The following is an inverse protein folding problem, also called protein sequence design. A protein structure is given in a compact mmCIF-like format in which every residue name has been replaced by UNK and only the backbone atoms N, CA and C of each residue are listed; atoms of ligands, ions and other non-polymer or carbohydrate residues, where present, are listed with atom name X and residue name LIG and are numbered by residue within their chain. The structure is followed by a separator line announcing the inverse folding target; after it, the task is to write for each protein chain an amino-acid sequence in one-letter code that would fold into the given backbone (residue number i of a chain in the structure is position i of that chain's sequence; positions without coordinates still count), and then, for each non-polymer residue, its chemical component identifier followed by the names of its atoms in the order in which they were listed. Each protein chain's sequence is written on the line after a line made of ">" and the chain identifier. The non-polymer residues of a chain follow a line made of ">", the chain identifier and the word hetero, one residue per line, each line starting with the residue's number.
data_IF_066740782355
#
_entry.id   IF_066740782355
#
_cell.length_a   1.000
_cell.length_b   1.000
_cell.length_c   1.000
_cell.angle_alpha   90.00
_cell.angle_beta   90.00
_cell.angle_gamma   90.00
#
_symmetry.space_group_name_H-M   'P 1'
#
loop_
_entity.id
_entity.type
_entity.pdbx_description
1 polymer ?
#
# COMPACT_ATOMS: atom_id res chain seq x y z
N UNK A 1 65.80 15.26 -23.18
CA UNK A 1 65.36 16.42 -22.31
C UNK A 1 63.85 16.69 -23.86
N UNK A 2 62.92 17.40 -23.06
CA UNK A 2 61.57 17.85 -23.98
C UNK A 2 60.74 16.73 -24.73
N UNK A 3 59.67 16.12 -24.31
CA UNK A 3 57.98 16.35 -25.04
C UNK A 3 57.96 17.34 -25.04
N UNK A 4 56.29 17.33 -25.91
CA UNK A 4 55.46 16.50 -26.17
C UNK A 4 55.02 17.36 -27.86
N UNK A 5 54.57 17.00 -28.60
CA UNK A 5 53.38 16.45 -28.88
C UNK A 5 52.91 16.57 -30.52
N UNK A 6 51.91 15.46 -31.08
CA UNK A 6 50.68 16.12 -31.41
C UNK A 6 50.15 14.52 -31.28
N UNK A 7 48.64 14.24 -31.62
CA UNK A 7 47.74 13.06 -31.71
C UNK A 7 46.45 13.65 -32.16
N UNK A 8 46.19 13.01 -33.57
CA UNK A 8 45.01 13.13 -33.81
C UNK A 8 44.39 11.51 -34.19
N UNK A 9 43.46 10.62 -33.50
CA UNK A 9 42.97 9.50 -34.09
C UNK A 9 41.45 9.38 -33.16
N UNK A 10 40.79 9.54 -33.89
CA UNK A 10 39.67 9.11 -33.74
C UNK A 10 39.10 8.05 -32.43
N UNK A 11 38.65 7.75 -31.94
CA UNK A 11 37.77 6.21 -31.15
C UNK A 11 36.37 6.09 -31.82
N UNK A 12 36.34 4.94 -32.19
CA UNK A 12 35.34 4.11 -32.41
C UNK A 12 34.78 3.76 -31.36
N UNK A 13 33.95 4.36 -30.26
CA UNK A 13 33.71 3.94 -28.98
C UNK A 13 31.84 3.17 -28.96
N UNK A 14 32.44 1.89 -29.52
CA UNK A 14 31.32 0.79 -30.10
C UNK A 14 30.60 0.50 -28.45
N UNK A 15 29.60 1.38 -28.52
CA UNK A 15 29.12 1.09 -27.05
C UNK A 15 28.22 -0.39 -27.24
N UNK A 16 28.69 -1.76 -26.60
CA UNK A 16 27.71 -2.66 -26.14
C UNK A 16 26.91 -2.44 -25.05
N UNK A 17 25.64 -1.64 -24.97
CA UNK A 17 24.68 -2.19 -24.10
C UNK A 17 24.83 -3.99 -23.72
N UNK A 18 25.91 -3.84 -22.61
CA UNK A 18 25.75 -4.65 -21.39
C UNK A 18 24.39 -4.34 -20.58
N UNK A 19 22.91 -4.37 -20.94
CA UNK A 19 22.12 -4.51 -20.05
C UNK A 19 22.63 -5.52 -18.76
N UNK A 20 23.42 -4.48 -17.97
CA UNK A 20 23.45 -5.76 -16.73
C UNK A 20 22.17 -5.90 -16.44
N UNK A 21 21.61 -7.34 -16.10
CA UNK A 21 20.23 -7.70 -15.35
C UNK A 21 21.37 -7.79 -14.23
N UNK A 22 21.11 -7.31 -13.36
CA UNK A 22 20.72 -7.13 -12.17
C UNK A 22 19.63 -8.32 -11.60
N UNK A 23 20.61 -9.68 -10.87
CA UNK A 23 20.05 -10.56 -10.69
C UNK A 23 18.44 -10.64 -9.66
N UNK A 24 17.34 -10.59 -10.52
CA UNK A 24 15.75 -9.73 -9.55
C UNK A 24 15.65 -10.65 -7.81
N UNK A 25 15.90 -10.01 -7.15
CA UNK A 25 15.96 -10.58 -5.80
C UNK A 25 14.85 -11.45 -5.50
N UNK A 26 15.30 -12.44 -4.53
CA UNK A 26 14.13 -13.43 -4.07
C UNK A 26 13.32 -12.81 -2.88
N UNK A 27 13.81 -12.05 -2.64
CA UNK A 27 12.41 -11.23 -1.56
C UNK A 27 12.76 -9.85 -1.85
N UNK A 28 11.76 -9.31 -1.73
CA UNK A 28 11.69 -7.88 -1.96
C UNK A 28 10.69 -7.07 -0.80
N UNK A 29 11.38 -6.35 0.08
CA UNK A 29 10.54 -5.76 1.16
C UNK A 29 10.36 -3.99 1.39
N UNK A 30 9.91 -3.44 1.79
CA UNK A 30 10.21 -2.06 1.77
C UNK A 30 9.89 -0.96 3.33
N UNK A 31 10.07 0.11 2.99
CA UNK A 31 10.01 0.85 4.52
C UNK A 31 9.44 2.41 4.06
N UNK A 32 9.06 3.55 4.55
CA UNK A 32 8.57 4.72 5.49
C UNK A 32 9.44 5.32 5.52
N UNK A 33 10.45 6.14 5.70
CA UNK A 33 10.97 6.99 6.61
C UNK A 33 10.41 7.65 7.40
N UNK A 34 9.11 8.65 6.83
CA UNK A 34 8.33 9.07 7.47
C UNK A 34 7.04 8.78 8.02
N UNK A 35 7.12 8.09 9.37
CA UNK A 35 6.21 6.89 9.46
C UNK A 35 6.08 7.26 11.06
N UNK A 36 4.71 7.03 11.57
CA UNK A 36 4.24 7.71 12.90
C UNK A 36 3.91 6.38 13.50
N UNK A 37 4.15 6.41 14.92
CA UNK A 37 2.90 5.64 15.40
C UNK A 37 1.90 6.51 16.01
N UNK A 38 0.60 6.07 15.85
CA UNK A 38 -0.37 7.39 15.74
C UNK A 38 -1.58 6.34 16.44
N UNK A 39 -2.26 6.72 17.24
CA UNK A 39 -3.72 5.38 17.49
C UNK A 39 -4.68 6.16 17.44
N UNK A 40 -4.42 7.41 17.65
CA UNK A 40 -5.98 8.50 17.81
C UNK A 40 -6.85 9.38 16.82
N UNK A 41 -5.78 9.52 15.87
CA UNK A 41 -5.86 11.10 15.04
C UNK A 41 -5.38 10.74 13.88
N UNK A 42 -5.61 11.33 12.65
CA UNK A 42 -5.21 11.57 11.42
C UNK A 42 -3.56 11.84 11.71
N UNK A 43 -3.16 10.90 10.69
CA UNK A 43 -1.77 11.54 10.26
C UNK A 43 -1.54 12.46 9.43
N UNK A 44 0.00 13.35 9.46
CA UNK A 44 0.37 14.53 8.83
C UNK A 44 -0.05 14.07 7.28
N UNK A 45 -0.01 14.53 5.98
CA UNK A 45 -0.27 14.79 4.42
C UNK A 45 0.95 13.67 3.86
N UNK A 46 1.93 14.21 4.53
CA UNK A 46 3.18 13.17 4.01
C UNK A 46 3.83 12.22 4.64
N UNK A 47 3.28 11.60 6.22
CA UNK A 47 2.96 10.56 6.71
C UNK A 47 2.40 9.49 6.69
N UNK A 48 2.95 7.87 7.07
CA UNK A 48 2.17 6.70 7.36
C UNK A 48 2.26 6.24 8.78
N UNK A 49 0.48 5.97 8.80
CA UNK A 49 0.66 5.38 9.97
C UNK A 49 1.23 3.64 10.03
N UNK A 50 2.10 3.87 11.17
CA UNK A 50 2.86 2.42 11.29
C UNK A 50 2.14 1.52 12.44
N UNK A 51 2.33 0.57 12.96
CA UNK A 51 1.95 -0.24 13.95
C UNK A 51 2.29 0.29 14.54
N UNK A 52 1.73 0.58 16.08
CA UNK A 52 2.12 0.84 17.57
C UNK A 52 2.70 -0.81 18.12
N UNK A 53 2.31 -1.82 17.41
CA UNK A 53 2.64 -3.37 17.76
C UNK A 53 3.68 -4.13 17.59
N UNK A 54 3.48 -4.13 16.24
CA UNK A 54 4.16 -5.65 15.74
C UNK A 54 5.58 -4.75 14.68
N UNK A 55 6.98 -5.35 14.74
CA UNK A 55 7.66 -5.60 13.85
C UNK A 55 7.83 -6.47 13.36
N UNK A 56 7.71 -6.09 11.88
CA UNK A 56 7.63 -7.32 10.71
C UNK A 56 9.19 -7.24 10.14
N UNK A 57 10.07 -8.56 10.09
CA UNK A 57 11.16 -9.21 8.98
C UNK A 57 11.32 -10.02 8.25
N UNK A 58 12.17 -10.30 7.12
CA UNK A 58 11.78 -11.47 6.54
C UNK A 58 12.93 -11.75 6.01
N UNK A 59 13.35 -13.43 6.23
CA UNK A 59 14.61 -13.52 6.00
C UNK A 59 14.27 -15.37 4.72
N UNK A 60 14.91 -15.31 3.96
CA UNK A 60 15.40 -16.65 3.49
C UNK A 60 14.84 -17.78 4.28
N UNK A 61 14.91 -18.97 3.82
CA UNK A 61 14.39 -19.88 4.76
C UNK A 61 15.58 -20.68 5.32
N UNK A 62 15.76 -19.92 6.63
CA UNK A 62 17.02 -20.83 7.44
C UNK A 62 18.05 -19.81 6.88
N UNK A 63 18.09 -18.61 6.67
CA UNK A 63 19.27 -18.01 6.57
C UNK A 63 19.35 -17.13 7.76
N UNK A 64 18.97 -16.60 8.35
CA UNK A 64 18.99 -15.71 9.60
C UNK A 64 19.13 -14.47 8.92
N UNK A 65 19.49 -13.86 7.92
CA UNK A 65 19.98 -12.36 7.20
C UNK A 65 18.16 -12.27 7.27
N UNK A 66 17.88 -10.81 8.37
CA UNK A 66 16.25 -10.58 8.48
C UNK A 66 16.44 -9.13 7.48
N UNK A 67 15.74 -9.10 6.42
CA UNK A 67 15.25 -7.71 5.98
C UNK A 67 14.11 -7.07 7.17
N UNK A 68 14.07 -6.15 7.24
CA UNK A 68 12.86 -4.84 7.88
C UNK A 68 11.51 -5.02 6.74
N UNK A 69 10.45 -5.35 7.24
CA UNK A 69 9.05 -5.05 6.27
C UNK A 69 8.46 -3.85 6.82
N UNK A 70 7.89 -3.17 5.82
CA UNK A 70 6.89 -1.89 6.74
C UNK A 70 5.63 -2.48 7.10
N UNK A 71 5.16 -2.28 8.06
CA UNK A 71 3.84 -2.71 9.18
C UNK A 71 3.33 -1.58 9.20
N UNK A 72 2.31 -1.13 8.23
CA UNK A 72 1.34 -0.26 8.30
C UNK A 72 -0.30 -0.51 9.49
N UNK A 73 -0.55 0.82 9.66
CA UNK A 73 -1.82 0.63 10.65
C UNK A 73 -2.97 1.27 9.77
N UNK A 74 -4.50 0.95 10.20
CA UNK A 74 -5.45 1.12 10.01
C UNK A 74 -6.11 1.32 11.32
N UNK A 75 -7.34 1.89 11.11
CA UNK A 75 -7.66 2.26 12.47
C UNK A 75 -8.95 2.91 12.03
N UNK A 76 -9.98 2.38 12.96
CA UNK A 76 -11.10 2.91 13.06
C UNK A 76 -11.59 4.27 12.67
N UNK A 77 -12.37 4.92 11.53
CA UNK A 77 -12.54 6.29 11.53
C UNK A 77 -11.27 6.71 11.14
N UNK A 78 -10.31 6.40 10.33
CA UNK A 78 -8.90 6.85 10.41
C UNK A 78 -8.28 7.83 11.69
N UNK A 79 -8.89 7.79 12.20
CA UNK A 79 -9.01 8.70 13.65
C UNK A 79 -8.89 10.15 12.95
N UNK A 80 -10.10 10.35 12.41
CA UNK A 80 -10.47 11.78 11.97
C UNK A 80 -12.34 12.24 12.95
N UNK A 81 -12.40 10.87 13.84
CA UNK A 81 -14.10 11.07 14.66
C UNK A 81 -15.01 10.90 13.16
N UNK A 82 -16.02 11.55 13.86
CA UNK A 82 -17.50 11.57 12.77
C UNK A 82 -17.36 12.98 11.91
N UNK A 83 -16.36 13.22 11.25
CA UNK A 83 -15.95 14.38 10.55
C UNK A 83 -16.94 14.65 9.75
N UNK A 84 -17.81 15.35 9.14
CA UNK A 84 -18.69 15.76 8.26
C UNK A 84 -18.19 16.19 7.11
N UNK A 85 -17.08 17.09 7.04
CA UNK A 85 -16.20 17.98 6.31
C UNK A 85 -14.75 17.96 6.23
N UNK A 86 -13.87 17.23 5.29
CA UNK A 86 -12.44 17.48 5.20
C UNK A 86 -11.80 19.05 5.93
N UNK A 87 -12.51 20.21 5.38
CA UNK A 87 -12.33 21.23 5.55
C UNK A 87 -12.55 21.66 7.07
N UNK A 88 -13.56 21.67 7.59
CA UNK A 88 -13.98 21.56 8.86
C UNK A 88 -14.12 20.30 9.97
N UNK A 89 -13.10 20.14 10.41
CA UNK A 89 -12.76 18.64 11.31
C UNK A 89 -13.69 18.33 12.23
N UNK A 90 -14.06 19.32 12.79
CA UNK A 90 -14.86 19.44 14.48
C UNK A 90 -15.89 19.17 14.15
N UNK A 91 -17.09 19.49 13.11
CA UNK A 91 -18.46 19.47 12.39
C UNK A 91 -18.48 17.80 12.31
N UNK A 92 -19.24 16.68 13.34
CA UNK A 92 -19.40 15.97 13.44
C UNK A 92 -20.93 16.00 12.75
N UNK A 93 -20.63 14.51 11.73
CA UNK A 93 -22.09 14.19 11.02
C UNK A 93 -22.72 13.76 11.90
N UNK A 94 -24.67 13.21 11.74
CA UNK A 94 -25.51 12.57 12.32
C UNK A 94 -26.22 12.00 11.36
N UNK A 95 -25.77 10.26 11.61
CA UNK A 95 -26.63 9.79 10.90
C UNK A 95 -27.55 8.69 12.05
N UNK A 96 -28.46 8.93 11.83
CA UNK A 96 -29.26 7.88 12.40
C UNK A 96 -29.20 6.21 12.88
N UNK A 97 -28.61 5.45 11.79
CA UNK A 97 -28.01 4.65 11.81
C UNK A 97 -26.58 4.61 11.50
N UNK A 98 -25.71 5.47 11.99
CA UNK A 98 -24.77 5.76 12.15
C UNK A 98 -23.35 5.66 11.11
N UNK A 99 -22.36 5.02 11.13
CA UNK A 99 -21.46 5.39 9.98
C UNK A 99 -20.97 3.23 10.59
N UNK A 100 -21.61 2.61 10.69
CA UNK A 100 -21.14 1.30 11.57
C UNK A 100 -19.88 1.23 12.10
N UNK A 101 -19.18 2.06 13.12
CA UNK A 101 -18.42 1.83 14.19
C UNK A 101 -19.23 2.29 15.62
N UNK A 102 -18.76 1.48 16.57
CA UNK A 102 -19.93 1.61 17.58
C UNK A 102 -18.27 1.67 18.45
N UNK A 103 -18.31 0.29 19.12
CA UNK A 103 -17.09 0.15 20.63
C UNK A 103 -16.03 -0.15 19.86
N UNK A 104 -15.46 -0.41 18.77
CA UNK A 104 -14.10 -1.08 18.27
C UNK A 104 -13.28 0.62 18.08
N UNK A 105 -13.60 1.81 18.37
CA UNK A 105 -12.91 3.11 18.32
C UNK A 105 -12.33 2.83 19.49
N UNK A 106 -13.35 2.64 20.94
CA UNK A 106 -13.41 2.57 22.35
C UNK A 106 -12.29 1.63 23.21
N UNK A 107 -12.54 0.62 22.12
CA UNK A 107 -11.75 -0.89 22.45
C UNK A 107 -10.57 -0.61 21.50
N UNK A 108 -10.16 0.40 20.93
CA UNK A 108 -8.52 0.42 20.27
C UNK A 108 -8.45 -0.60 19.10
N UNK A 109 -9.87 -1.39 18.67
CA UNK A 109 -9.28 -1.80 17.34
C UNK A 109 -8.47 -1.54 16.43
N UNK A 110 -7.61 -2.03 15.69
CA UNK A 110 -6.88 -1.50 14.74
C UNK A 110 -6.40 -3.30 13.74
N UNK A 111 -5.84 -2.60 12.37
CA UNK A 111 -5.82 -3.57 11.77
C UNK A 111 -4.12 -3.08 10.99
N UNK A 112 -3.48 -4.00 11.16
CA UNK A 112 -2.10 -3.90 11.12
C UNK A 112 -1.92 -5.03 9.58
N UNK A 113 -0.99 -4.60 8.78
CA UNK A 113 -0.42 -5.12 7.44
C UNK A 113 0.72 -4.86 7.15
N UNK A 114 1.83 -6.12 6.62
CA UNK A 114 3.07 -6.21 5.48
C UNK A 114 2.77 -6.65 4.62
N UNK A 115 2.95 -6.31 3.62
CA UNK A 115 2.91 -6.91 2.18
C UNK A 115 4.64 -7.02 1.97
N UNK A 116 4.94 -8.34 1.57
CA UNK A 116 6.29 -8.22 0.81
C UNK A 116 6.45 -9.24 -0.98
N UNK A 117 7.43 -9.40 -1.25
CA UNK A 117 7.43 -10.08 -2.86
C UNK A 117 8.71 -11.12 -2.35
N UNK A 118 8.18 -12.30 -2.76
CA UNK A 118 9.43 -13.45 -2.50
C UNK A 118 9.13 -14.35 -3.75
N UNK A 119 10.45 -15.19 -3.95
CA UNK A 119 10.35 -15.94 -4.94
C UNK A 119 11.00 -17.59 -4.66
N UNK A 120 11.03 -17.56 -3.38
CA UNK A 120 11.66 -19.16 -2.62
C UNK A 120 10.52 -19.18 -1.10
N UNK A 121 10.72 -20.09 -0.36
CA UNK A 121 10.95 -20.46 1.35
C UNK A 121 11.18 -19.38 1.57
N UNK A 122 10.38 -18.50 2.42
CA UNK A 122 10.63 -17.01 3.48
C UNK A 122 10.43 -17.72 5.10
N UNK A 123 11.38 -17.26 6.12
CA UNK A 123 11.15 -17.31 7.36
C UNK A 123 10.39 -15.73 7.24
N UNK A 124 9.52 -15.22 7.78
CA UNK A 124 8.54 -14.55 8.59
C UNK A 124 8.57 -14.09 9.86
N UNK A 125 9.93 -13.09 10.34
CA UNK A 125 10.09 -12.81 12.02
C UNK A 125 9.34 -11.55 12.40
N UNK A 126 8.00 -11.92 13.24
CA UNK A 126 7.17 -11.34 13.85
C UNK A 126 7.96 -11.04 15.08
N UNK A 127 7.70 -9.41 15.92
CA UNK A 127 8.38 -8.69 16.98
C UNK A 127 7.18 -8.22 17.61
N UNK A 128 6.57 -8.69 19.12
CA UNK A 128 5.79 -7.18 20.00
C UNK A 128 6.89 -6.26 20.18
N UNK A 129 6.10 -4.90 19.96
CA UNK A 129 7.48 -3.94 20.38
C UNK A 129 6.45 -2.83 21.69
N UNK A 130 5.10 -3.43 21.94
CA UNK A 130 4.46 -2.78 22.91
C UNK A 130 4.58 -3.52 24.15
N UNK A 131 5.62 -4.48 24.17
CA UNK A 131 6.60 -5.33 25.63
C UNK A 131 5.56 -6.37 25.75
N UNK A 132 4.17 -6.78 25.02
CA UNK A 132 3.39 -7.76 25.43
C UNK A 132 4.27 -8.88 24.81
N UNK A 133 4.16 -10.32 25.80
CA UNK A 133 5.13 -11.48 25.93
C UNK A 133 4.01 -12.64 24.73
N UNK A 134 4.57 -13.05 23.75
CA UNK A 134 3.74 -14.30 23.55
C UNK A 134 4.31 -15.86 24.38
N UNK A 135 3.37 -16.32 25.18
CA UNK A 135 3.39 -16.98 25.97
C UNK A 135 3.95 -18.40 25.34
N UNK A 136 3.03 -19.28 24.42
CA UNK A 136 4.07 -20.34 23.51
C UNK A 136 3.51 -20.32 22.19
N UNK A 137 3.86 -20.95 21.27
CA UNK A 137 3.55 -21.36 19.86
C UNK A 137 2.10 -21.47 19.73
N UNK A 138 1.89 -22.85 20.81
CA UNK A 138 -0.14 -22.86 20.70
C UNK A 138 -0.88 -21.51 21.18
N UNK A 139 -0.25 -20.38 21.24
CA UNK A 139 -0.63 -19.25 21.48
C UNK A 139 -1.42 -18.47 20.24
N UNK A 140 -0.47 -19.02 19.13
CA UNK A 140 -0.46 -18.40 17.78
C UNK A 140 -1.49 -19.04 17.18
N UNK A 141 -2.53 -18.32 16.33
CA UNK A 141 -3.63 -19.05 15.27
C UNK A 141 -2.83 -18.45 14.04
N UNK A 142 -2.64 -19.15 12.92
CA UNK A 142 -2.65 -18.31 11.32
C UNK A 142 -3.95 -18.81 10.65
N UNK A 143 -4.53 -17.74 9.90
CA UNK A 143 -6.00 -18.22 9.13
C UNK A 143 -5.73 -18.07 7.48
N UNK A 144 -5.31 -18.66 6.88
CA UNK A 144 -6.62 -19.63 7.22
C UNK A 144 -5.82 -21.01 7.53
N UNK A 145 -6.55 -21.80 8.34
CA UNK A 145 -5.66 -23.07 9.06
C UNK A 145 -5.24 -23.85 8.08
N UNK A 146 -5.85 -24.13 7.26
CA UNK A 146 -5.42 -25.08 6.32
C UNK A 146 -3.99 -25.30 5.73
N UNK A 147 -3.75 -23.68 6.02
CA UNK A 147 -2.13 -23.68 5.48
C UNK A 147 -0.95 -24.39 5.45
N UNK A 148 -0.66 -24.62 6.91
CA UNK A 148 -0.01 -25.98 7.30
C UNK A 148 1.41 -25.34 7.82
N UNK A 149 1.57 -24.30 8.03
CA UNK A 149 2.65 -23.30 8.21
C UNK A 149 3.12 -23.67 9.53
N UNK A 150 4.85 -23.91 9.51
CA UNK A 150 5.52 -24.11 11.00
C UNK A 150 5.90 -23.35 11.60
N UNK A 151 5.41 -22.93 12.71
CA UNK A 151 5.34 -22.07 13.62
C UNK A 151 6.16 -22.10 14.78
N UNK A 152 7.30 -21.56 15.14
CA UNK A 152 8.58 -21.73 16.32
C UNK A 152 8.26 -19.66 16.78
N UNK A 153 8.56 -19.85 18.68
CA UNK A 153 8.46 -19.22 19.18
C UNK A 153 10.13 -19.04 19.66
N UNK A 154 11.48 -18.37 19.36
CA UNK A 154 12.53 -18.18 18.94
C UNK A 154 13.34 -17.21 20.49
N UNK A 155 11.74 -16.19 20.89
CA UNK A 155 12.30 -15.83 22.18
C UNK A 155 10.59 -15.02 22.70
N UNK A 156 10.68 -14.83 23.96
CA UNK A 156 9.65 -14.15 25.04
C UNK A 156 8.76 -13.45 23.77
N UNK A 157 9.05 -12.75 23.17
CA UNK A 157 8.14 -11.34 22.38
C UNK A 157 8.09 -11.48 20.69
N UNK A 158 8.80 -12.97 20.45
CA UNK A 158 9.15 -13.45 18.79
C UNK A 158 9.06 -14.15 18.34
N UNK A 159 7.98 -14.09 17.38
CA UNK A 159 7.23 -15.77 16.50
C UNK A 159 7.81 -15.48 14.87
N UNK A 160 8.30 -17.02 14.76
CA UNK A 160 8.98 -17.61 13.77
C UNK A 160 7.68 -18.06 12.77
N UNK A 161 7.44 -17.98 11.24
CA UNK A 161 6.75 -18.59 10.84
C UNK A 161 7.56 -18.88 9.39
N UNK A 162 7.39 -20.42 8.68
CA UNK A 162 8.40 -20.82 7.92
C UNK A 162 6.79 -20.88 6.62
N UNK A 163 6.78 -20.20 5.92
CA UNK A 163 6.03 -19.36 4.03
C UNK A 163 6.27 -19.91 2.77
N UNK A 164 6.22 -21.13 3.15
CA UNK A 164 6.75 -21.88 1.53
C UNK A 164 6.34 -20.76 -0.04
N UNK A 165 7.07 -21.19 -0.53
CA UNK A 165 6.76 -20.42 -1.87
C UNK A 165 5.89 -20.83 -3.04
N UNK A 166 4.48 -19.99 -2.77
CA UNK A 166 3.19 -20.50 -3.56
C UNK A 166 3.02 -19.13 -4.76
N UNK A 167 3.30 -19.58 -5.83
CA UNK A 167 2.82 -18.82 -7.33
C UNK A 167 1.80 -18.02 -7.45
N UNK A 168 0.33 -18.02 -6.43
CA UNK A 168 -0.65 -17.66 -5.91
C UNK A 168 -0.36 -16.29 -4.85
N UNK A 169 0.64 -16.54 -4.18
CA UNK A 169 1.18 -15.64 -3.09
C UNK A 169 0.28 -16.43 -1.85
N UNK A 170 0.81 -16.04 -0.91
CA UNK A 170 -0.44 -16.32 0.57
C UNK A 170 -0.30 -14.77 1.50
N UNK A 171 -1.97 -15.05 1.71
CA UNK A 171 -2.09 -14.04 2.42
C UNK A 171 -3.15 -14.58 3.38
N UNK A 172 -2.20 -14.10 4.73
CA UNK A 172 -3.20 -14.39 5.82
C UNK A 172 -2.95 -13.85 7.14
N UNK A 173 -4.01 -14.39 8.04
CA UNK A 173 -3.96 -13.42 9.57
C UNK A 173 -2.75 -13.93 10.43
N UNK A 174 -2.41 -13.54 11.66
CA UNK A 174 -1.27 -13.87 12.58
C UNK A 174 -2.09 -13.32 13.73
N UNK A 175 -2.58 -14.54 14.27
CA UNK A 175 -3.39 -13.88 15.60
C UNK A 175 -3.24 -15.11 17.06
N UNK A 176 -2.86 -13.75 17.96
CA UNK A 176 -2.13 -13.77 19.45
C UNK A 176 -3.35 -14.14 20.64
N UNK A 177 -3.87 -15.56 21.24
CA UNK A 177 -5.34 -15.38 21.65
C UNK A 177 -5.17 -14.55 23.04
N UNK A 178 -3.83 -14.01 23.83
CA UNK A 178 -3.80 -12.93 24.56
C UNK A 178 -4.52 -11.79 24.14
N UNK A 179 -4.83 -11.50 23.00
CA UNK A 179 -4.79 -10.39 22.13
C UNK A 179 -6.70 -10.33 21.73
N UNK A 180 -6.95 -11.81 21.42
CA UNK A 180 -9.01 -11.34 21.38
C UNK A 180 -9.28 -10.25 22.20
N UNK A 181 -10.20 -9.67 21.38
CA UNK A 181 -11.32 -8.92 21.67
C UNK A 181 -12.60 -9.78 21.41
N UNK A 182 -13.17 -10.59 22.14
CA UNK A 182 -14.09 -11.86 22.16
C UNK A 182 -13.35 -12.73 21.49
N UNK A 183 -13.98 -13.16 19.89
CA UNK A 183 -13.05 -14.15 19.43
C UNK A 183 -11.96 -13.32 18.11
N UNK A 184 -11.64 -12.33 17.84
CA UNK A 184 -10.70 -11.80 16.81
C UNK A 184 -10.00 -11.05 17.47
N UNK A 185 -8.52 -10.41 17.16
CA UNK A 185 -7.96 -9.73 17.23
C UNK A 185 -7.83 -7.86 17.78
N UNK A 186 -8.17 -7.68 18.65
CA UNK A 186 -7.60 -6.25 19.07
C UNK A 186 -6.69 -5.64 18.00
N UNK A 187 -5.76 -5.81 18.00
CA UNK A 187 -4.23 -5.82 17.01
C UNK A 187 -4.06 -6.96 16.20
N UNK A 188 -5.03 -6.77 14.50
CA UNK A 188 -4.97 -7.95 14.08
C UNK A 188 -3.61 -7.53 12.34
N UNK A 189 -3.15 -8.74 12.61
CA UNK A 189 -1.38 -8.45 11.74
C UNK A 189 -2.22 -9.29 10.71
N UNK A 190 -2.08 -8.94 9.59
CA UNK A 190 -2.42 -9.87 8.25
C UNK A 190 -0.96 -9.85 7.58
N UNK A 191 -0.47 -10.51 6.95
CA UNK A 191 0.77 -10.87 5.96
C UNK A 191 0.41 -11.41 4.79
N UNK A 192 0.90 -10.53 3.60
CA UNK A 192 0.70 -10.38 2.15
C UNK A 192 2.64 -11.00 1.27
N UNK A 193 2.17 -12.52 1.91
CA UNK A 193 3.05 -13.01 0.75
C UNK A 193 3.17 -13.00 -0.56
N UNK A 194 3.58 -11.91 -1.40
CA UNK A 194 2.99 -12.12 -2.95
C UNK A 194 4.23 -12.16 -3.75
N UNK A 195 3.67 -12.98 -4.69
CA UNK A 195 4.50 -13.56 -6.35
C UNK A 195 5.14 -11.93 -6.64
N UNK A 196 6.41 -12.49 -7.80
CA UNK A 196 6.68 -10.94 -8.35
C UNK A 196 5.15 -11.22 -9.72
N UNK A 197 5.91 -9.77 -9.84
CA UNK A 197 4.75 -9.40 -10.98
C UNK A 197 4.82 -9.77 -12.77
N UNK A 198 3.97 -10.86 -13.53
CA UNK A 198 4.56 -10.87 -14.64
C UNK A 198 5.46 -9.73 -15.52
N UNK A 199 6.65 -9.98 -15.72
CA UNK A 199 7.14 -8.71 -16.57
C UNK A 199 7.10 -7.76 -17.65
N UNK A 200 5.72 -8.29 -18.25
CA UNK A 200 4.53 -7.58 -18.80
C UNK A 200 3.74 -6.55 -18.44
N UNK A 201 3.61 -6.95 -17.56
CA UNK A 201 2.51 -6.33 -16.25
C UNK A 201 3.94 -5.22 -15.49
N UNK A 202 4.94 -4.56 -15.91
CA UNK A 202 5.80 -3.83 -15.24
C UNK A 202 5.86 -2.91 -16.10
N UNK A 203 5.33 -1.76 -16.43
CA UNK A 203 5.71 -0.75 -17.15
C UNK A 203 7.24 -0.09 -17.28
N UNK A 204 8.04 -0.09 -17.99
CA UNK A 204 9.06 0.66 -18.24
C UNK A 204 9.66 1.88 -18.19
N UNK A 205 9.89 2.87 -17.40
CA UNK A 205 10.09 4.48 -17.21
C UNK A 205 10.51 5.03 -18.46
N UNK A 206 11.29 4.43 -19.16
CA UNK A 206 11.88 5.28 -20.47
C UNK A 206 11.20 5.33 -21.34
N UNK A 207 9.59 4.73 -21.45
CA UNK A 207 8.65 5.24 -22.49
C UNK A 207 8.03 6.33 -22.43
N UNK A 208 8.63 7.35 -23.62
CA UNK A 208 7.67 8.60 -23.76
C UNK A 208 6.07 8.51 -23.41
N UNK A 209 5.20 7.65 -23.44
CA UNK A 209 4.09 6.75 -23.18
C UNK A 209 4.05 7.39 -21.83
N UNK A 210 4.70 7.57 -20.78
CA UNK A 210 4.67 7.41 -19.09
C UNK A 210 4.32 9.02 -18.70
N UNK A 211 3.79 9.06 -17.67
CA UNK A 211 3.78 9.95 -16.52
C UNK A 211 4.39 9.23 -15.20
N UNK A 212 5.55 10.50 -14.85
CA UNK A 212 5.73 8.93 -13.69
C UNK A 212 5.33 10.23 -12.55
N UNK A 213 4.58 9.79 -11.31
CA UNK A 213 4.47 10.58 -10.01
C UNK A 213 5.12 10.68 -9.20
N UNK A 214 5.95 11.31 -8.62
CA UNK A 214 7.05 11.55 -7.35
C UNK A 214 6.47 11.75 -6.12
N UNK A 215 6.67 11.24 -4.92
CA UNK A 215 6.44 11.60 -3.78
C UNK A 215 6.26 13.07 -3.65
N UNK A 216 4.93 13.17 -2.52
CA UNK A 216 4.55 14.41 -2.35
C UNK A 216 3.43 14.72 -2.62
N UNK A 217 2.78 16.19 -2.45
CA UNK A 217 1.66 16.61 -3.14
C UNK A 217 1.28 16.30 -4.39
N UNK A 218 0.07 15.99 -4.48
CA UNK A 218 -0.73 15.78 -5.75
C UNK A 218 -1.89 16.67 -5.68
N UNK A 219 -2.08 17.61 -6.77
CA UNK A 219 -3.26 18.37 -7.46
C UNK A 219 -3.58 17.37 -8.55
N UNK A 220 -5.13 17.81 -9.44
CA UNK A 220 -5.59 17.48 -11.00
C UNK A 220 -4.20 18.01 -12.38
N UNK A 221 -3.31 18.93 -11.78
CA UNK A 221 -2.18 19.19 -12.87
C UNK A 221 -1.39 18.42 -12.76
N UNK A 222 -1.01 18.01 -11.74
CA UNK A 222 0.08 16.41 -11.47
C UNK A 222 0.20 15.14 -12.69
N UNK A 223 -1.41 14.71 -12.95
CA UNK A 223 -1.51 13.42 -13.69
C UNK A 223 -1.34 13.81 -15.39
N UNK A 224 -1.53 14.97 -15.71
CA UNK A 224 -1.35 15.13 -17.05
C UNK A 224 -2.27 14.42 -18.29
N UNK A 225 -1.42 14.05 -19.10
CA UNK A 225 -2.84 13.22 -20.35
C UNK A 225 -1.95 11.36 -20.87
N UNK A 226 -1.12 11.51 -20.20
CA UNK A 226 -0.10 9.85 -20.81
C UNK A 226 -0.67 8.77 -20.97
N UNK A 227 -0.72 7.80 -21.41
CA UNK A 227 -1.89 6.38 -21.32
C UNK A 227 -1.25 5.64 -20.21
N UNK A 228 -0.09 5.68 -19.92
CA UNK A 228 0.39 5.25 -18.36
C UNK A 228 1.09 5.99 -17.22
N UNK A 229 0.32 6.04 -16.15
CA UNK A 229 0.65 6.82 -15.01
C UNK A 229 1.63 5.85 -13.78
N UNK A 230 2.51 5.99 -13.40
CA UNK A 230 3.35 5.07 -12.31
C UNK A 230 3.70 6.29 -11.25
N UNK A 231 3.25 5.51 -10.05
CA UNK A 231 3.56 5.91 -8.62
C UNK A 231 4.72 5.30 -8.32
N UNK A 232 6.06 6.59 -7.88
CA UNK A 232 7.16 5.96 -7.44
C UNK A 232 6.82 5.61 -5.80
N UNK A 233 7.96 4.83 -5.40
CA UNK A 233 7.84 4.12 -3.80
C UNK A 233 8.36 5.29 -2.89
N UNK A 234 7.45 5.36 -1.79
CA UNK A 234 6.73 6.84 -0.99
C UNK A 234 5.48 7.26 -0.90
N UNK A 235 5.38 8.44 -0.39
CA UNK A 235 4.63 8.72 0.02
C UNK A 235 3.58 9.68 -1.01
N UNK A 236 2.62 9.67 -1.50
CA UNK A 236 1.60 10.55 -2.16
C UNK A 236 0.31 11.49 -1.34
N UNK A 237 0.03 12.20 -1.48
CA UNK A 237 -1.18 12.97 -1.26
C UNK A 237 -2.38 14.24 -2.23
N UNK A 238 -3.48 13.56 -2.21
CA UNK A 238 -3.94 14.57 -3.28
C UNK A 238 -4.33 15.65 -2.12
N UNK A 239 -4.64 16.87 -2.67
CA UNK A 239 -5.39 18.10 -1.99
C UNK A 239 -6.19 18.60 -2.70
N UNK A 240 -6.67 19.78 -2.54
CA UNK A 240 -7.40 20.71 -2.95
C UNK A 240 -7.66 22.34 -2.23
N UNK A 241 -6.83 23.04 -2.69
CA UNK A 241 -6.43 24.53 -1.76
C UNK A 241 -6.07 24.10 -0.32
N UNK A 242 -5.19 23.44 -0.50
CA UNK A 242 -4.59 23.00 0.70
C UNK A 242 -5.03 22.05 1.74
N UNK A 243 -6.41 21.63 1.54
CA UNK A 243 -7.47 20.35 2.11
C UNK A 243 -7.13 18.96 1.62
N UNK A 244 -6.78 18.16 2.34
CA UNK A 244 -7.40 16.70 2.22
C UNK A 244 -8.66 15.99 2.01
N UNK A 245 -8.58 15.07 1.42
CA UNK A 245 -9.98 14.78 1.41
C UNK A 245 -10.79 15.23 0.10
N UNK A 246 -10.14 16.12 -0.02
CA UNK A 246 -11.43 17.67 -0.89
C UNK A 246 -11.22 17.29 -2.46
N UNK A 247 -10.13 16.20 -2.50
CA UNK A 247 -10.51 16.05 -4.41
C UNK A 247 -10.06 14.26 -4.51
N UNK A 248 -10.05 13.62 -5.77
CA UNK A 248 -9.41 12.38 -6.38
C UNK A 248 -9.07 12.25 -7.49
N UNK A 249 -8.50 11.55 -7.61
CA UNK A 249 -7.41 11.52 -9.15
C UNK A 249 -8.59 11.18 -10.13
N UNK A 250 -8.56 12.31 -10.75
CA UNK A 250 -9.32 11.72 -11.83
C UNK A 250 -8.31 11.87 -13.39
N UNK A 251 -8.51 10.74 -13.52
CA UNK A 251 -7.20 10.19 -14.86
C UNK A 251 -8.23 10.74 -16.81
N UNK A 252 -7.37 11.11 -17.16
CA UNK A 252 -7.57 11.97 -18.42
C UNK A 252 -8.21 10.52 -19.16
N UNK A 253 -9.01 10.43 -20.55
CA UNK A 253 -9.65 9.64 -20.72
C UNK A 253 -8.29 8.82 -21.51
N UNK A 254 -6.93 9.47 -22.29
CA UNK A 254 -5.97 8.31 -22.52
C UNK A 254 -5.68 7.68 -21.59
N UNK A 255 -5.43 8.05 -20.31
CA UNK A 255 -4.88 7.67 -19.34
C UNK A 255 -5.62 6.17 -19.06
N UNK A 256 -5.34 4.53 -19.16
CA UNK A 256 -5.50 3.54 -19.65
C UNK A 256 -5.06 2.51 -18.45
N UNK A 257 -4.18 2.98 -17.81
CA UNK A 257 -2.50 1.71 -16.90
C UNK A 257 -2.17 2.75 -15.82
N UNK A 258 -2.72 2.71 -14.46
CA UNK A 258 -1.80 2.70 -13.67
C UNK A 258 -1.38 1.75 -12.33
N UNK A 259 0.27 1.98 -12.16
CA UNK A 259 0.95 1.16 -11.98
C UNK A 259 1.36 2.24 -10.57
N UNK A 260 1.27 1.27 -9.38
CA UNK A 260 2.03 1.44 -8.29
C UNK A 260 3.04 0.49 -7.58
N UNK A 261 4.38 1.64 -7.60
CA UNK A 261 5.68 0.43 -7.33
C UNK A 261 4.97 0.21 -5.65
N UNK A 262 6.06 -1.00 -5.42
CA UNK A 262 6.17 -1.68 -4.19
C UNK A 262 6.77 -0.88 -3.18
N UNK A 263 6.06 -0.23 -2.48
CA UNK A 263 6.09 0.64 -1.02
C UNK A 263 5.77 2.26 -1.63
N UNK A 264 4.89 2.11 -2.74
CA UNK A 264 4.01 3.67 -3.12
C UNK A 264 3.05 3.61 -2.01
N UNK A 265 2.32 4.44 -1.52
CA UNK A 265 1.16 4.74 -0.76
C UNK A 265 0.98 5.74 -0.91
N UNK A 266 -0.41 6.25 -1.83
CA UNK A 266 -1.21 6.94 -2.40
C UNK A 266 -2.65 7.11 -1.54
N UNK A 267 -2.40 8.35 -0.74
CA UNK A 267 -3.56 9.06 -0.14
C UNK A 267 -4.66 9.72 -0.87
N UNK A 268 -5.50 8.99 -1.99
CA UNK A 268 -6.69 9.23 -2.64
C UNK A 268 -7.40 8.46 -3.41
N UNK A 269 -8.60 8.70 -4.46
CA UNK A 269 -9.25 7.54 -5.03
C UNK A 269 -8.72 7.79 -6.34
N UNK A 270 -8.80 6.72 -7.32
CA UNK A 270 -9.10 6.53 -8.79
C UNK A 270 -10.38 7.01 -9.43
N UNK A 271 -10.49 8.22 -10.47
CA UNK A 271 -11.74 7.87 -11.30
C UNK A 271 -10.88 7.59 -12.83
N UNK A 272 -11.44 6.61 -13.55
CA UNK A 272 -11.38 6.41 -15.10
C UNK A 272 -12.34 6.67 -15.78
N UNK A 273 -11.78 7.54 -16.87
CA UNK A 273 -12.29 7.98 -17.95
C UNK A 273 -11.93 7.42 -19.36
N UNK A 274 -11.51 6.69 -19.44
CA UNK A 274 -11.26 6.15 -20.94
C UNK A 274 -11.88 4.96 -21.09
N UNK A 275 -12.25 5.10 -23.06
CA UNK A 275 -13.14 3.94 -23.48
C UNK A 275 -11.53 3.36 -23.82
N UNK A 276 -10.82 2.85 -23.65
CA UNK A 276 -9.75 2.08 -23.84
C UNK A 276 -10.59 0.19 -23.55
N UNK A 277 -10.64 -0.62 -24.54
CA UNK A 277 -11.28 -1.43 -24.26
C UNK A 277 -10.84 -2.96 -23.11
N UNK A 278 -9.75 -1.81 -22.44
CA UNK A 278 -8.40 -3.27 -21.84
C UNK A 278 -8.59 -1.82 -20.63
N UNK A 279 -8.18 -1.75 -19.33
CA UNK A 279 -7.92 -0.63 -18.47
C UNK A 279 -6.96 -1.39 -16.88
N UNK A 280 -6.36 -1.30 -17.16
CA UNK A 280 -5.11 -1.76 -15.98
C UNK A 280 -5.12 -0.67 -14.50
N UNK A 281 -5.30 -1.35 -13.11
CA UNK A 281 -4.35 -1.24 -11.99
C UNK A 281 -3.92 -2.07 -11.58
N UNK A 282 -2.03 -2.27 -11.51
CA UNK A 282 -1.38 -3.05 -11.03
C UNK A 282 -0.04 -2.16 -9.93
N UNK A 283 0.14 -3.27 -9.40
CA UNK A 283 1.28 -2.80 -8.37
C UNK A 283 1.18 -2.96 -7.10
N UNK A 284 2.92 -3.30 -6.31
CA UNK A 284 2.11 -3.59 -4.76
C UNK A 284 2.55 -2.55 -3.96
N UNK A 285 1.73 -1.46 -4.09
CA UNK A 285 1.03 -0.01 -3.37
C UNK A 285 0.08 -0.03 -2.76
N UNK A 286 -0.31 0.97 -1.62
CA UNK A 286 -1.32 0.68 -1.13
C UNK A 286 -2.23 2.52 -1.50
N UNK A 287 -3.36 2.28 -2.27
CA UNK A 287 -4.30 3.48 -2.45
C UNK A 287 -4.93 3.46 -0.89
N UNK A 288 -5.11 4.51 -0.52
CA UNK A 288 -5.65 4.93 0.98
C UNK A 288 -6.80 5.75 1.02
N UNK A 289 -7.87 5.75 1.67
CA UNK A 289 -8.86 6.39 1.65
C UNK A 289 -9.00 7.48 2.96
N UNK A 290 -7.77 7.21 4.01
CA UNK A 290 -7.96 7.84 4.93
C UNK A 290 -8.30 9.32 5.30
N UNK A 291 -8.10 9.96 3.93
CA UNK A 291 -8.27 11.17 4.40
C UNK A 291 -9.96 11.79 4.02
N UNK A 292 -10.22 10.64 3.61
CA UNK A 292 -12.09 11.28 3.14
C UNK A 292 -13.12 10.54 4.50
N UNK A 293 -13.90 11.28 4.58
CA UNK A 293 -15.23 11.20 5.52
C UNK A 293 -16.32 10.03 4.83
N UNK A 294 -16.58 9.62 6.06
CA UNK A 294 -17.81 8.40 5.77
C UNK A 294 -18.82 9.21 4.61
N UNK A 295 -19.04 8.35 3.52
CA UNK A 295 -20.09 8.57 2.73
C UNK A 295 -19.57 9.77 1.35
N UNK A 296 -18.26 10.07 1.81
CA UNK A 296 -17.82 11.23 0.89
C UNK A 296 -18.48 11.39 -0.52
N UNK A 297 -18.99 12.67 -0.45
CA UNK A 297 -19.83 12.87 -1.75
C UNK A 297 -19.40 13.66 -2.82
N UNK A 298 -18.63 13.12 -3.92
CA UNK A 298 -17.68 13.48 -4.49
C UNK A 298 -18.39 15.15 -5.63
N UNK A 299 -19.76 15.26 -5.67
CA UNK A 299 -20.27 16.66 -6.19
C UNK A 299 -21.03 17.52 -5.27
N UNK A 300 -20.74 17.25 -3.72
CA UNK A 300 -21.37 17.74 -2.86
C UNK A 300 -19.92 18.22 -1.83
N UNK A 301 -18.52 18.74 -2.61
CA UNK A 301 -17.45 18.90 -1.92
C UNK A 301 -16.92 18.06 -1.32
N UNK A 302 -16.89 16.56 -1.17
CA UNK A 302 -16.38 15.47 -0.20
C UNK A 302 -17.28 15.50 0.77
N UNK A 303 -18.25 16.08 1.34
CA UNK A 303 -19.17 16.02 2.81
C UNK A 303 -19.31 14.59 2.70
N UNK A 304 -20.10 14.05 4.34
CA UNK A 304 -20.60 13.02 4.55
C UNK A 304 -22.30 13.33 4.01
N UNK A 305 -22.42 13.05 2.84
CA UNK A 305 -23.99 12.87 2.49
C UNK A 305 -24.19 11.46 1.63
N UNK A 306 -24.62 11.05 2.15
CA UNK A 306 -24.74 9.56 1.22
C UNK A 306 -25.74 9.50 -0.61
N UNK A 307 -25.01 9.30 -1.35
CA UNK A 307 -25.70 9.26 -2.32
C UNK A 307 -25.12 8.18 -3.51
N UNK A 308 -26.01 7.42 -3.64
CA UNK A 308 -25.38 5.63 -4.13
C UNK A 308 -24.75 6.02 -5.68
N UNK A 309 -24.85 7.12 -6.69
CA UNK A 309 -24.41 7.28 -7.72
C UNK A 309 -22.95 8.10 -7.38
N UNK A 310 -23.15 9.17 -6.18
CA UNK A 310 -21.66 10.24 -6.38
C UNK A 310 -20.75 10.39 -5.15
N UNK A 311 -21.78 9.21 -3.89
CA UNK A 311 -20.43 8.60 -3.14
C UNK A 311 -19.37 8.12 -3.67
N UNK A 312 -18.01 8.59 -3.00
CA UNK A 312 -16.64 8.38 -3.71
C UNK A 312 -16.33 6.33 -3.80
N UNK A 313 -15.50 6.07 -4.81
CA UNK A 313 -15.47 5.06 -4.74
C UNK A 313 -13.81 4.85 -4.80
N UNK A 314 -12.71 4.03 -4.16
CA UNK A 314 -11.88 3.84 -4.41
C UNK A 314 -11.14 3.65 -5.83
N UNK A 315 -11.86 2.78 -6.31
CA UNK A 315 -11.84 2.84 -8.31
C UNK A 315 -13.09 2.74 -9.02
N UNK A 316 -13.05 3.86 -9.30
CA UNK A 316 -14.45 4.29 -9.83
C UNK A 316 -14.18 4.75 -11.60
N UNK A 317 -15.36 4.35 -12.23
CA UNK A 317 -15.53 4.88 -13.87
C UNK A 317 -16.70 5.11 -14.28
N UNK A 318 -16.49 6.77 -14.84
CA UNK A 318 -17.69 7.28 -15.18
C UNK A 318 -18.35 7.07 -15.93
N UNK A 319 -17.40 6.87 -17.49
CA UNK A 319 -17.45 6.86 -18.82
C UNK A 319 -17.15 5.04 -19.31
N UNK A 320 -18.08 4.64 -18.43
CA UNK A 320 -17.57 3.14 -18.77
C UNK A 320 -18.18 2.94 -20.42
N UNK A 321 -17.83 2.01 -20.96
CA UNK A 321 -18.51 1.43 -22.20
C UNK A 321 -18.50 0.19 -22.13
N UNK A 322 -19.33 -0.48 -23.54
CA UNK A 322 -19.56 -1.58 -23.16
C UNK A 322 -18.45 -2.37 -23.69
N UNK A 323 -18.48 -4.17 -23.14
CA UNK A 323 -16.97 -4.43 -23.59
C UNK A 323 -15.77 -3.92 -23.30
N UNK A 324 -15.87 -3.32 -22.05
CA UNK A 324 -14.67 -2.66 -21.22
C UNK A 324 -13.75 -4.06 -20.15
N UNK A 325 -12.62 -4.82 -20.46
CA UNK A 325 -11.90 -5.59 -19.59
C UNK A 325 -11.14 -4.51 -17.85
N UNK A 326 -11.16 -5.16 -17.16
CA UNK A 326 -10.60 -4.52 -15.80
C UNK A 326 -9.86 -5.39 -15.30
N UNK A 327 -8.09 -5.06 -15.48
CA UNK A 327 -7.41 -6.09 -14.68
C UNK A 327 -6.72 -4.95 -13.31
N UNK A 328 -7.27 -5.54 -12.59
CA UNK A 328 -6.69 -5.31 -11.42
C UNK A 328 -5.85 -6.08 -10.58
N UNK A 329 -4.64 -6.09 -10.44
CA UNK A 329 -3.24 -6.90 -10.05
C UNK A 329 -2.45 -6.44 -9.37
N UNK A 330 -2.92 -6.65 -7.93
CA UNK A 330 -2.00 -6.66 -6.53
C UNK A 330 -1.91 -5.13 -5.67
N UNK A 331 -2.67 -3.96 -6.31
CA UNK A 331 -2.89 -2.68 -5.04
C UNK A 331 -3.39 -3.00 -3.97
N UNK A 332 -3.42 -3.02 -2.89
CA UNK A 332 -3.65 -2.53 -1.24
C UNK A 332 -4.60 -1.43 -1.59
N UNK A 333 -5.98 -2.11 -1.23
CA UNK A 333 -6.82 -0.61 -0.58
C UNK A 333 -6.75 -0.50 1.03
N UNK A 334 -6.74 0.67 1.78
CA UNK A 334 -7.10 0.79 2.82
C UNK A 334 -8.24 2.24 2.85
#
# INVERSE_FOLDING_TARGET
>A
MILPCWKFFSFLAAARLCELNDPESDITTWWHENSVVNTNTSVAADEVRRSRRYNVSVSLAGEDDFHHSFVYESIPRNGNGKMSDPAQPEEEYDFADGDGITIEAVEGINMDWTQFIYRKDVDVRIVTTDGSSIVTVSNVVIRPVDLGFTVKRPKYNTVLIRVPYQKSGTRFSVEFKDDLFTEEPRNGLIIFASPPLPKDLIPSKTSSNIQVIRPGKMTQDTFGSKPTMIFESGIHWIEKNGVLGKDHIKLSPKTHYVYFKPGAYVKAALEYTTTHPTFLTVGYGVLSGENYVYVAHTIKNYTAVKDDRFSLRMFWHQSAMDNQTWHCIGPTLN
#
